data_IF_715434123805
#
_entry.id   IF_715434123805
#
_cell.length_a   1.000
_cell.length_b   1.000
_cell.length_c   1.000
_cell.angle_alpha   90.00
_cell.angle_beta   90.00
_cell.angle_gamma   90.00
#
_symmetry.space_group_name_H-M   'P 1'
#
loop_
_entity.id
_entity.type
_entity.pdbx_description
1 polymer ?
#
# COMPACT_ATOMS: atom_id res chain seq x y z
N UNK A 1 -14.90 36.09 7.35
CA UNK A 1 -13.63 35.54 7.45
C UNK A 1 -13.26 34.31 6.55
N UNK A 2 -12.39 34.13 5.56
CA UNK A 2 -12.72 33.18 4.43
C UNK A 2 -11.58 33.64 3.75
N UNK A 3 -10.50 33.26 4.04
CA UNK A 3 -9.13 33.00 2.71
C UNK A 3 -8.23 32.09 3.27
N UNK A 4 -8.76 30.43 3.60
CA UNK A 4 -7.37 29.75 3.83
C UNK A 4 -7.42 29.13 2.41
N UNK A 5 -7.33 29.72 1.12
CA UNK A 5 -6.61 29.06 -0.03
C UNK A 5 -5.30 28.45 0.55
N UNK A 6 -5.29 27.28 0.91
CA UNK A 6 -4.15 26.79 1.51
C UNK A 6 -3.48 26.02 0.14
N UNK A 7 -2.24 26.60 0.13
CA UNK A 7 -1.27 26.00 -0.89
C UNK A 7 -0.81 24.44 -0.62
N UNK A 8 -0.41 23.59 -1.35
CA UNK A 8 0.11 22.55 -0.78
C UNK A 8 1.81 22.90 -0.83
N UNK A 9 2.81 22.66 0.44
CA UNK A 9 3.87 22.81 0.29
C UNK A 9 4.68 22.56 -0.97
N UNK A 10 4.22 20.99 -1.36
CA UNK A 10 5.36 20.07 -2.36
C UNK A 10 4.37 20.06 -3.58
N UNK A 11 2.69 20.19 -3.79
CA UNK A 11 2.41 20.30 -5.01
C UNK A 11 1.85 21.47 -5.46
N UNK A 12 2.07 22.65 -4.92
CA UNK A 12 2.00 24.04 -5.32
C UNK A 12 0.45 24.46 -5.72
N UNK A 13 -0.38 22.85 -5.36
CA UNK A 13 -1.86 23.24 -6.34
C UNK A 13 -2.60 23.36 -4.79
N UNK A 14 -4.20 23.88 -5.54
CA UNK A 14 -4.64 24.13 -4.28
C UNK A 14 -5.58 23.37 -3.29
N UNK A 15 -5.85 23.52 -2.25
CA UNK A 15 -6.54 22.30 -1.26
C UNK A 15 -7.87 22.67 -1.52
N UNK A 16 -8.50 21.42 -1.74
CA UNK A 16 -9.93 21.92 -1.57
C UNK A 16 -10.45 21.17 -0.70
N UNK A 17 -10.29 19.91 -0.35
CA UNK A 17 -10.99 19.36 1.35
C UNK A 17 -9.76 18.47 2.28
N UNK A 18 -8.45 19.46 2.36
CA UNK A 18 -7.38 19.04 3.32
C UNK A 18 -6.31 18.25 2.82
N UNK A 19 -6.37 18.16 1.48
CA UNK A 19 -5.34 17.76 0.22
C UNK A 19 -5.57 18.14 -0.81
N UNK A 20 -4.52 18.81 -1.83
CA UNK A 20 -4.70 18.66 -3.44
C UNK A 20 -4.50 17.66 -4.50
N UNK A 21 -5.33 17.95 -5.10
CA UNK A 21 -5.72 16.62 -6.40
C UNK A 21 -4.33 15.39 -6.47
N UNK A 22 -3.48 16.38 -6.86
CA UNK A 22 -1.99 15.72 -7.21
C UNK A 22 -1.59 14.78 -5.79
N UNK A 23 -1.28 15.51 -5.06
CA UNK A 23 -1.60 14.61 -3.62
C UNK A 23 -1.98 14.17 -3.02
N UNK A 24 -3.48 13.91 -3.43
CA UNK A 24 -4.59 12.75 -3.69
C UNK A 24 -3.93 11.49 -4.05
N UNK A 25 -4.49 11.90 -5.75
CA UNK A 25 -4.11 11.05 -6.45
C UNK A 25 -2.96 9.97 -6.51
N UNK A 26 -1.55 10.53 -6.14
CA UNK A 26 0.10 9.68 -5.81
C UNK A 26 -0.37 9.08 -4.67
N UNK A 27 -1.70 9.28 -3.78
CA UNK A 27 -1.99 8.48 -2.28
C UNK A 27 -2.94 7.60 -2.95
N UNK A 28 -3.74 7.71 -3.81
CA UNK A 28 -4.62 6.35 -3.84
C UNK A 28 -4.23 5.10 -4.88
N UNK A 29 -2.81 5.75 -5.62
CA UNK A 29 -2.01 4.68 -6.50
C UNK A 29 -1.09 4.09 -5.56
N UNK A 30 -0.72 4.38 -4.14
CA UNK A 30 0.34 3.99 -3.20
C UNK A 30 -0.98 2.89 -2.55
N UNK A 31 -2.05 3.26 -2.49
CA UNK A 31 -3.41 2.24 -1.81
C UNK A 31 -3.33 0.95 -2.78
N UNK A 32 -3.25 1.45 -4.44
CA UNK A 32 -3.81 0.12 -4.96
C UNK A 32 -2.44 -0.65 -4.86
N UNK A 33 -0.95 -0.49 -5.02
CA UNK A 33 0.24 -1.35 -4.93
C UNK A 33 0.17 -1.88 -3.29
N UNK A 34 -0.44 -1.20 -2.35
CA UNK A 34 -0.05 -1.88 -1.00
C UNK A 34 -1.57 -3.19 -1.05
N UNK A 35 -2.32 -3.36 -2.09
CA UNK A 35 -3.11 -4.52 -1.83
C UNK A 35 -2.68 -5.32 -2.65
N UNK A 36 -1.88 -5.14 -3.95
CA UNK A 36 -1.38 -5.87 -4.59
C UNK A 36 0.16 -6.92 -3.65
N UNK A 37 0.67 -5.79 -3.13
CA UNK A 37 1.93 -5.94 -1.86
C UNK A 37 1.53 -6.98 -0.73
N UNK A 38 0.11 -6.75 -0.34
CA UNK A 38 -0.15 -7.98 0.88
C UNK A 38 -0.67 -8.97 0.00
N UNK A 39 -1.23 -9.43 -1.06
CA UNK A 39 -1.63 -10.54 -2.24
C UNK A 39 0.21 -11.43 -2.26
N UNK A 40 0.67 -10.80 -2.55
CA UNK A 40 2.21 -11.28 -2.42
C UNK A 40 2.93 -11.89 -1.47
N UNK A 41 2.74 -11.04 -0.36
CA UNK A 41 3.72 -11.57 0.98
C UNK A 41 2.10 -12.82 1.45
N UNK A 42 1.16 -12.78 1.17
CA UNK A 42 0.33 -13.55 1.91
C UNK A 42 0.25 -14.99 0.95
N UNK A 43 0.73 -14.93 -0.48
CA UNK A 43 0.98 -16.47 -1.49
C UNK A 43 2.59 -16.93 -1.06
N UNK A 44 3.85 -15.75 -0.45
CA UNK A 44 4.67 -16.42 0.11
C UNK A 44 4.80 -16.60 0.81
N UNK A 45 4.08 -16.38 2.11
CA UNK A 45 3.91 -16.98 3.36
C UNK A 45 3.33 -18.54 3.39
N UNK A 46 2.11 -18.56 2.27
CA UNK A 46 1.51 -19.75 2.04
C UNK A 46 2.39 -20.67 1.30
N UNK A 47 3.22 -20.52 0.83
CA UNK A 47 4.40 -21.19 -0.19
C UNK A 47 5.61 -22.03 0.92
N UNK A 48 5.64 -20.58 1.70
CA UNK A 48 6.87 -21.29 3.23
C UNK A 48 6.48 -22.05 3.82
N UNK A 49 5.58 -22.01 4.17
CA UNK A 49 4.07 -22.78 5.13
C UNK A 49 4.27 -24.25 4.87
N UNK A 50 4.23 -24.29 3.26
CA UNK A 50 3.36 -25.61 2.76
C UNK A 50 4.84 -26.60 2.09
N UNK A 51 6.09 -25.48 2.08
CA UNK A 51 7.26 -26.14 1.71
C UNK A 51 7.90 -26.85 2.84
N UNK A 52 7.91 -26.12 4.53
CA UNK A 52 8.50 -26.81 5.40
C UNK A 52 7.25 -27.86 6.07
N UNK A 53 6.58 -27.58 6.19
CA UNK A 53 5.52 -28.79 5.99
C UNK A 53 5.90 -29.69 5.48
N UNK A 54 5.77 -29.58 4.09
CA UNK A 54 6.04 -30.89 3.21
C UNK A 54 7.43 -31.51 3.49
N UNK A 55 8.60 -30.99 3.76
CA UNK A 55 10.35 -31.06 4.25
C UNK A 55 9.78 -31.71 5.40
N UNK A 56 9.18 -31.18 6.41
CA UNK A 56 9.35 -31.94 7.93
C UNK A 56 8.68 -33.02 7.45
N UNK A 57 7.51 -33.67 7.14
CA UNK A 57 6.38 -34.98 6.28
C UNK A 57 8.03 -36.13 5.69
N UNK A 58 8.74 -35.21 4.98
CA UNK A 58 9.37 -36.07 4.32
C UNK A 58 10.75 -36.61 4.90
N UNK A 59 11.16 -36.26 6.33
CA UNK A 59 12.23 -35.88 7.44
C UNK A 59 11.64 -36.77 8.42
N UNK A 60 10.41 -37.66 8.55
CA UNK A 60 10.14 -37.94 9.34
C UNK A 60 9.33 -39.66 8.66
N UNK A 61 9.24 -39.58 7.21
CA UNK A 61 9.08 -40.45 6.42
C UNK A 61 10.12 -41.51 5.77
#
# INVERSE_FOLDING_TARGET
MSHDQLICASCSGRVLEGRCPVCREARADLRDSTRTTSLVYLVLAALTLFGLVFGLVRSFA
#
